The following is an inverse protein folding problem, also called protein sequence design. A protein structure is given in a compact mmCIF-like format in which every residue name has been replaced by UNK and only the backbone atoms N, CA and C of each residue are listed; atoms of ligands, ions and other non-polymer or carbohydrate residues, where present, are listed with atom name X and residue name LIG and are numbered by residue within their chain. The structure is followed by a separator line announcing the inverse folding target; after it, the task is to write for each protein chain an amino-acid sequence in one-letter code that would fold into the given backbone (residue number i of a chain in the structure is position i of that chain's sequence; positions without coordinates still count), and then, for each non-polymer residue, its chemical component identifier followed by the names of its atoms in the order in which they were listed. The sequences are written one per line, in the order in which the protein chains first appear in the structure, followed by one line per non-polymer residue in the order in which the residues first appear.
data_IF_513661645848
#
_entry.id   IF_513661645848
#
_cell.length_a   1.000
_cell.length_b   1.000
_cell.length_c   1.000
_cell.angle_alpha   90.00
_cell.angle_beta   90.00
_cell.angle_gamma   90.00
#
_symmetry.space_group_name_H-M   'P 1'
#
loop_
_entity.id
_entity.type
_entity.pdbx_description
1 polymer ?
#
# COMPACT_ATOMS: atom_id res chain seq x y z
N UNK A 1 -64.34 41.30 31.76
CA UNK A 1 -63.11 41.80 31.03
C UNK A 1 -61.80 40.68 31.80
N UNK A 2 -61.45 39.86 30.90
CA UNK A 2 -59.95 39.36 30.68
C UNK A 2 -59.76 38.46 31.91
N UNK A 3 -59.48 36.96 32.50
CA UNK A 3 -58.71 36.16 31.16
C UNK A 3 -57.94 35.96 31.78
N UNK A 4 -56.94 34.86 32.69
CA UNK A 4 -57.27 33.61 32.04
C UNK A 4 -56.01 32.46 33.17
N UNK A 5 -56.54 31.40 33.93
CA UNK A 5 -55.74 31.32 34.81
C UNK A 5 -54.53 29.47 34.24
N UNK A 6 -53.67 29.83 34.33
CA UNK A 6 -52.44 28.36 33.97
C UNK A 6 -53.26 27.37 34.04
N UNK A 7 -52.69 26.43 32.86
CA UNK A 7 -53.67 24.80 33.42
C UNK A 7 -52.11 23.77 32.79
N UNK A 8 -51.83 23.19 33.72
CA UNK A 8 -50.73 21.94 33.51
C UNK A 8 -50.99 21.43 32.53
N UNK A 9 -50.08 21.04 31.57
CA UNK A 9 -50.07 19.46 30.63
C UNK A 9 -48.57 19.57 30.65
N UNK A 10 -48.41 18.20 31.37
CA UNK A 10 -47.60 17.25 30.96
C UNK A 10 -47.58 16.09 29.66
N UNK A 11 -46.95 15.77 29.08
CA UNK A 11 -46.72 16.05 27.60
C UNK A 11 -46.08 13.99 27.69
N UNK A 12 -46.43 13.31 27.89
CA UNK A 12 -45.74 11.86 27.84
C UNK A 12 -45.53 11.88 26.18
N UNK A 13 -44.43 11.75 25.65
CA UNK A 13 -43.63 11.31 24.81
C UNK A 13 -43.85 10.10 24.23
N UNK A 14 -44.57 9.16 23.82
CA UNK A 14 -44.42 7.59 23.52
C UNK A 14 -43.10 7.26 22.40
N UNK A 15 -42.21 6.74 23.04
CA UNK A 15 -41.16 6.20 22.38
C UNK A 15 -41.74 5.13 21.24
N UNK A 16 -41.92 4.93 20.36
CA UNK A 16 -42.50 4.41 18.75
C UNK A 16 -40.62 3.98 18.49
N UNK A 17 -40.23 2.65 18.99
CA UNK A 17 -38.97 2.13 18.28
C UNK A 17 -39.06 2.00 16.91
N UNK A 18 -38.80 2.43 15.94
CA UNK A 18 -38.58 2.13 14.12
C UNK A 18 -37.10 1.67 14.59
N UNK A 19 -37.33 0.16 14.93
CA UNK A 19 -35.82 -0.98 14.67
C UNK A 19 -35.77 -1.27 13.49
N UNK A 20 -35.39 -0.79 12.43
CA UNK A 20 -35.05 -0.78 11.14
C UNK A 20 -34.20 -2.17 11.30
N UNK A 21 -34.43 -3.89 10.70
CA UNK A 21 -33.50 -4.52 11.07
C UNK A 21 -32.49 -4.47 9.60
N UNK A 22 -31.72 -3.82 9.71
CA UNK A 22 -30.50 -3.99 8.58
C UNK A 22 -30.53 -5.46 8.13
N UNK A 23 -31.19 -6.41 8.15
CA UNK A 23 -30.84 -7.92 7.17
C UNK A 23 -30.16 -7.33 6.00
N UNK A 24 -28.31 -7.56 6.08
CA UNK A 24 -27.76 -7.21 5.10
C UNK A 24 -28.39 -8.72 4.29
N UNK A 25 -29.30 -8.33 3.43
CA UNK A 25 -29.86 -9.39 2.61
C UNK A 25 -28.63 -10.14 1.86
N UNK A 26 -28.00 -11.65 1.96
CA UNK A 26 -27.14 -12.41 0.98
C UNK A 26 -28.00 -11.95 0.07
N UNK A 27 -26.92 -11.71 -1.01
CA UNK A 27 -26.47 -11.40 -2.49
C UNK A 27 -27.40 -12.93 -2.98
N UNK A 28 -28.30 -13.26 -3.35
CA UNK A 28 -28.45 -14.72 -4.15
C UNK A 28 -27.95 -15.27 -5.40
N UNK A 29 -27.33 -16.29 -4.86
CA UNK A 29 -25.97 -17.06 -5.51
C UNK A 29 -26.02 -16.74 -7.00
N UNK A 30 -24.95 -16.54 -7.66
CA UNK A 30 -24.82 -17.16 -9.10
C UNK A 30 -25.55 -17.66 -9.99
N UNK A 31 -26.00 -17.76 -11.23
CA UNK A 31 -27.76 -18.70 -11.72
C UNK A 31 -26.02 -19.66 -11.84
N UNK A 32 -26.62 -20.97 -11.51
CA UNK A 32 -25.85 -22.31 -11.94
C UNK A 32 -26.33 -22.32 -13.80
N UNK A 33 -24.80 -23.25 -14.28
CA UNK A 33 -24.97 -22.95 -15.22
C UNK A 33 -23.91 -24.22 -15.17
N UNK A 34 -23.51 -25.24 -16.33
CA UNK A 34 -22.59 -26.05 -16.53
C UNK A 34 -21.59 -25.44 -17.40
N UNK A 35 -20.20 -25.49 -16.93
CA UNK A 35 -19.16 -25.04 -17.44
C UNK A 35 -19.17 -25.73 -18.70
N UNK A 36 -18.25 -24.69 -19.56
CA UNK A 36 -18.08 -25.34 -21.33
C UNK A 36 -17.29 -26.57 -21.31
N UNK A 37 -17.18 -27.51 -21.89
CA UNK A 37 -16.37 -28.73 -22.09
C UNK A 37 -14.87 -28.21 -22.11
N UNK A 38 -13.73 -29.04 -21.37
CA UNK A 38 -12.72 -28.75 -20.94
C UNK A 38 -12.42 -27.64 -19.81
N UNK A 39 -13.34 -27.09 -19.12
CA UNK A 39 -13.35 -26.58 -17.91
C UNK A 39 -14.71 -26.91 -16.99
N UNK A 40 -13.56 -26.90 -15.52
CA UNK A 40 -13.74 -27.72 -14.39
C UNK A 40 -15.06 -26.06 -14.07
N UNK A 41 -16.04 -25.92 -13.58
CA UNK A 41 -16.51 -25.35 -12.28
C UNK A 41 -16.37 -25.03 -10.92
N UNK A 42 -15.47 -24.64 -9.87
CA UNK A 42 -15.83 -24.29 -8.64
C UNK A 42 -16.64 -22.89 -8.32
N UNK A 43 -17.59 -23.20 -7.71
CA UNK A 43 -18.27 -22.03 -7.07
C UNK A 43 -17.36 -21.59 -5.87
N UNK A 44 -17.15 -20.53 -5.64
CA UNK A 44 -16.09 -19.64 -5.31
C UNK A 44 -16.67 -19.22 -3.77
N UNK A 45 -15.83 -19.39 -2.26
CA UNK A 45 -16.47 -18.96 -1.55
C UNK A 45 -16.63 -17.16 -1.31
N UNK A 46 -17.73 -17.13 -0.67
CA UNK A 46 -17.98 -15.37 -0.90
C UNK A 46 -19.27 -15.58 -1.78
N UNK A 47 -19.65 -16.69 -3.26
CA UNK A 47 -20.32 -16.46 -3.80
C UNK A 47 -20.13 -16.00 -5.47
N UNK A 48 -18.58 -16.20 -5.53
CA UNK A 48 -17.93 -15.91 -7.39
C UNK A 48 -17.97 -17.37 -7.59
N UNK A 49 -17.56 -17.35 -8.68
CA UNK A 49 -17.61 -18.76 -9.75
C UNK A 49 -16.02 -18.49 -10.18
N UNK A 50 -15.16 -19.55 -10.14
CA UNK A 50 -14.12 -20.06 -11.04
C UNK A 50 -14.19 -21.04 -11.85
N UNK A 51 -14.13 -20.51 -12.95
CA UNK A 51 -13.35 -21.70 -14.15
C UNK A 51 -12.23 -21.74 -14.66
N UNK A 52 -12.16 -22.96 -14.48
CA UNK A 52 -10.27 -23.64 -14.84
C UNK A 52 -10.61 -24.60 -15.71
N UNK A 53 -9.20 -24.67 -16.79
CA UNK A 53 -9.44 -25.36 -18.07
C UNK A 53 -7.41 -25.37 -18.38
N UNK A 54 -7.52 -26.56 -18.81
CA UNK A 54 -6.28 -26.69 -19.65
C UNK A 54 -6.34 -27.07 -21.06
N UNK A 55 -5.60 -26.61 -21.87
CA UNK A 55 -5.22 -26.88 -23.29
C UNK A 55 -4.15 -27.60 -23.68
N UNK A 56 -4.21 -28.66 -24.38
CA UNK A 56 -2.78 -29.41 -24.96
C UNK A 56 -2.99 -28.41 -26.86
N UNK A 57 -1.60 -28.57 -27.39
CA UNK A 57 -1.36 -28.19 -28.81
C UNK A 57 0.02 -26.92 -28.73
N UNK A 58 0.32 -26.61 -29.62
CA UNK A 58 0.97 -25.88 -29.99
C UNK A 58 1.09 -24.58 -30.32
N UNK A 59 0.31 -23.85 -29.30
CA UNK A 59 -0.06 -22.38 -29.17
C UNK A 59 1.08 -21.47 -28.92
N UNK A 60 1.48 -20.82 -29.38
CA UNK A 60 2.50 -19.97 -29.51
C UNK A 60 2.36 -17.75 -28.96
N UNK A 61 1.15 -17.91 -28.61
CA UNK A 61 0.68 -16.64 -28.32
C UNK A 61 -1.01 -16.86 -26.91
N UNK A 62 -0.39 -16.59 -26.11
CA UNK A 62 -1.44 -16.57 -24.69
C UNK A 62 -2.32 -15.74 -25.13
N UNK A 63 -2.16 -14.24 -25.76
CA UNK A 63 -3.02 -13.36 -26.13
C UNK A 63 -4.20 -13.94 -27.34
N UNK A 64 -3.67 -14.97 -28.00
CA UNK A 64 -4.38 -15.88 -29.40
C UNK A 64 -5.35 -16.32 -28.48
N UNK A 65 -4.59 -17.42 -27.40
CA UNK A 65 -5.58 -18.31 -26.77
C UNK A 65 -6.48 -17.98 -25.85
N UNK A 66 -6.38 -16.53 -25.49
CA UNK A 66 -7.17 -15.73 -24.66
C UNK A 66 -8.80 -15.49 -25.62
N UNK A 67 -8.00 -15.06 -26.20
CA UNK A 67 -8.81 -14.77 -27.59
C UNK A 67 -9.99 -15.60 -28.22
N UNK A 68 -9.35 -16.80 -28.14
CA UNK A 68 -9.93 -17.93 -28.63
C UNK A 68 -11.25 -18.44 -27.52
N UNK A 69 -10.96 -18.34 -26.03
CA UNK A 69 -11.36 -19.10 -24.76
C UNK A 69 -12.31 -17.91 -24.98
N UNK A 70 -12.35 -16.63 -25.30
CA UNK A 70 -13.24 -15.57 -24.58
C UNK A 70 -14.39 -15.99 -25.31
N UNK A 71 -14.18 -16.11 -26.67
CA UNK A 71 -15.38 -16.79 -27.92
C UNK A 71 -16.04 -18.11 -27.55
N UNK A 72 -15.42 -19.13 -26.83
CA UNK A 72 -15.48 -20.42 -26.33
C UNK A 72 -16.51 -19.51 -24.90
N UNK A 73 -16.60 -18.88 -23.85
CA UNK A 73 -16.79 -18.48 -23.06
C UNK A 73 -18.31 -17.10 -23.49
N UNK A 74 -18.34 -17.07 -24.84
CA UNK A 74 -19.59 -16.70 -25.32
C UNK A 74 -21.06 -17.76 -25.64
N UNK A 75 -20.75 -19.26 -25.37
CA UNK A 75 -22.15 -19.88 -25.16
C UNK A 75 -22.20 -19.98 -23.70
N UNK A 76 -21.30 -19.45 -22.76
CA UNK A 76 -21.67 -19.71 -21.10
C UNK A 76 -22.28 -18.48 -20.69
N UNK A 77 -21.40 -17.26 -20.96
CA UNK A 77 -22.22 -16.17 -21.01
C UNK A 77 -23.42 -15.77 -22.11
N UNK A 78 -24.07 -14.45 -21.71
CA UNK A 78 -25.24 -14.16 -22.43
C UNK A 78 -24.47 -13.65 -24.06
N UNK A 79 -23.69 -13.98 -24.14
CA UNK A 79 -22.61 -13.56 -25.39
C UNK A 79 -21.20 -13.21 -24.95
N UNK A 80 -20.39 -13.01 -26.00
CA UNK A 80 -18.86 -12.73 -25.83
C UNK A 80 -18.76 -11.48 -24.49
N UNK A 81 -17.45 -11.71 -23.46
CA UNK A 81 -17.23 -11.07 -22.93
C UNK A 81 -16.55 -9.49 -23.21
N UNK A 82 -16.37 -8.72 -22.93
CA UNK A 82 -15.80 -7.38 -23.05
C UNK A 82 -15.10 -7.58 -22.18
N UNK A 83 -13.99 -7.04 -23.07
CA UNK A 83 -12.49 -6.43 -22.25
C UNK A 83 -12.30 -5.34 -21.97
N UNK A 84 -11.84 -5.20 -20.66
CA UNK A 84 -11.75 -3.55 -20.05
C UNK A 84 -10.43 -3.36 -20.09
N UNK A 85 -9.91 -4.53 -19.90
CA UNK A 85 -8.24 -4.29 -19.96
C UNK A 85 -7.45 -5.38 -20.14
N UNK A 86 -6.27 -5.59 -20.53
CA UNK A 86 -5.35 -6.84 -20.53
C UNK A 86 -3.74 -6.54 -20.37
N UNK A 87 -3.33 -7.37 -19.73
CA UNK A 87 -1.51 -7.28 -19.70
C UNK A 87 -1.49 -8.36 -19.98
N UNK A 88 0.03 -8.72 -20.67
CA UNK A 88 0.18 -10.16 -21.05
C UNK A 88 1.98 -9.62 -21.25
N UNK A 89 2.81 -10.41 -21.19
CA UNK A 89 4.32 -10.89 -20.96
C UNK A 89 4.50 -10.23 -22.47
N UNK A 90 6.25 -9.53 -22.22
CA UNK A 90 6.32 -9.43 -23.86
C UNK A 90 6.93 -10.69 -24.67
N UNK A 91 6.95 -11.98 -24.46
CA UNK A 91 6.78 -13.39 -24.81
C UNK A 91 5.89 -13.52 -25.46
N UNK A 92 4.53 -13.05 -24.79
CA UNK A 92 3.06 -13.65 -25.60
C UNK A 92 3.03 -15.13 -24.31
N UNK A 93 3.30 -15.51 -23.75
CA UNK A 93 3.72 -16.77 -23.02
C UNK A 93 2.10 -15.95 -21.66
N UNK A 94 1.95 -15.68 -21.06
CA UNK A 94 1.04 -15.00 -20.43
C UNK A 94 0.22 -14.18 -20.15
N UNK A 95 -0.89 -13.74 -19.91
CA UNK A 95 -1.93 -12.88 -20.33
C UNK A 95 -2.64 -13.15 -19.06
N UNK A 96 -3.16 -11.94 -18.52
CA UNK A 96 -4.69 -11.28 -17.77
C UNK A 96 -5.08 -10.47 -18.35
N UNK A 97 -6.48 -10.81 -18.76
CA UNK A 97 -7.27 -9.69 -18.89
C UNK A 97 -9.01 -9.68 -17.94
N UNK A 98 -9.15 -8.37 -17.66
CA UNK A 98 -10.52 -8.09 -17.20
C UNK A 98 -11.85 -7.97 -18.19
N UNK A 99 -12.65 -7.95 -17.81
CA UNK A 99 -14.08 -8.21 -18.38
C UNK A 99 -14.80 -8.02 -18.06
N UNK A 100 -16.39 -7.65 -18.42
CA UNK A 100 -17.42 -7.56 -18.02
C UNK A 100 -18.28 -8.55 -19.34
N UNK A 101 -19.38 -9.15 -18.47
CA UNK A 101 -20.14 -10.01 -19.21
C UNK A 101 -21.56 -10.20 -18.67
N UNK A 102 -22.49 -10.97 -19.06
CA UNK A 102 -23.71 -11.04 -18.11
C UNK A 102 -24.15 -12.82 -18.09
N UNK A 103 -24.64 -13.55 -17.26
CA UNK A 103 -25.05 -15.06 -17.11
C UNK A 103 -26.09 -15.29 -16.73
N UNK A 104 -27.31 -15.75 -17.70
CA UNK A 104 -28.29 -15.72 -17.68
C UNK A 104 -29.18 -14.50 -16.96
N UNK A 105 -28.73 -13.34 -17.89
CA UNK A 105 -29.58 -11.89 -17.80
C UNK A 105 -28.11 -11.53 -16.28
N UNK A 106 -28.24 -11.98 -15.77
CA UNK A 106 -27.21 -11.17 -14.17
C UNK A 106 -25.72 -10.55 -14.72
N UNK A 107 -25.51 -9.51 -14.70
CA UNK A 107 -24.03 -8.67 -15.09
C UNK A 107 -23.16 -9.29 -13.99
N UNK A 108 -21.90 -10.00 -14.90
CA UNK A 108 -20.96 -10.60 -13.67
C UNK A 108 -19.81 -9.16 -14.61
N UNK A 109 -18.74 -9.46 -14.01
CA UNK A 109 -17.25 -9.03 -13.76
C UNK A 109 -16.26 -9.92 -13.31
N UNK A 110 -15.39 -10.04 -14.10
CA UNK A 110 -14.16 -10.70 -13.61
C UNK A 110 -12.95 -10.60 -14.19
N UNK A 111 -12.08 -11.44 -14.20
CA UNK A 111 -10.71 -11.77 -14.37
C UNK A 111 -10.57 -13.27 -15.05
N UNK A 112 -9.33 -12.96 -16.72
CA UNK A 112 -9.30 -14.13 -17.43
C UNK A 112 -8.12 -14.03 -17.33
N UNK A 113 -7.08 -15.52 -17.43
CA UNK A 113 -5.54 -15.97 -17.11
C UNK A 113 -5.79 -16.42 -18.00
N UNK A 114 -4.73 -16.85 -18.76
CA UNK A 114 -3.54 -17.84 -19.61
C UNK A 114 -2.81 -17.76 -19.34
N UNK A 115 -1.83 -18.85 -19.29
CA UNK A 115 -0.62 -19.54 -19.21
C UNK A 115 -0.12 -20.79 -19.87
N UNK A 116 1.26 -20.05 -20.92
CA UNK A 116 1.44 -20.98 -21.75
C UNK A 116 2.49 -21.77 -20.94
N UNK A 117 2.80 -23.34 -21.37
CA UNK A 117 4.35 -23.99 -21.29
C UNK A 117 4.71 -24.27 -22.68
N UNK A 118 5.71 -24.47 -22.29
CA UNK A 118 7.25 -24.60 -22.92
C UNK A 118 7.07 -25.11 -24.65
N UNK A 119 6.19 -26.59 -24.11
CA UNK A 119 5.40 -27.20 -25.59
C UNK A 119 4.12 -26.60 -26.15
N UNK A 120 3.89 -25.51 -25.89
CA UNK A 120 2.69 -24.51 -26.53
C UNK A 120 1.19 -25.13 -25.67
N UNK A 121 1.01 -26.13 -24.91
CA UNK A 121 -0.20 -25.68 -24.11
C UNK A 121 -0.36 -25.10 -22.90
N UNK A 122 -1.08 -25.24 -21.80
CA UNK A 122 -1.07 -24.44 -20.91
C UNK A 122 -2.49 -24.50 -20.08
N UNK A 123 -2.58 -23.65 -18.70
CA UNK A 123 -3.88 -23.49 -18.45
C UNK A 123 -4.55 -22.24 -18.33
N UNK A 124 -5.76 -21.98 -18.37
CA UNK A 124 -6.59 -21.26 -18.07
C UNK A 124 -7.46 -20.86 -16.89
N UNK A 125 -8.00 -19.73 -16.36
CA UNK A 125 -8.25 -19.28 -15.39
C UNK A 125 -9.57 -18.48 -15.72
N UNK A 126 -10.62 -18.68 -14.76
CA UNK A 126 -11.70 -17.25 -15.32
C UNK A 126 -12.15 -17.46 -14.12
N UNK A 127 -11.96 -16.09 -13.38
CA UNK A 127 -12.59 -15.84 -12.11
C UNK A 127 -13.74 -14.61 -12.19
N UNK A 128 -15.17 -14.86 -11.93
CA UNK A 128 -16.14 -13.80 -12.12
C UNK A 128 -17.41 -14.14 -11.29
N UNK A 129 -17.83 -12.44 -10.62
CA UNK A 129 -18.81 -12.28 -10.01
C UNK A 129 -19.63 -11.13 -10.18
N UNK A 130 -20.62 -11.45 -9.72
CA UNK A 130 -21.34 -9.70 -9.46
C UNK A 130 -20.23 -8.76 -9.46
N UNK A 131 -20.72 -7.09 -9.97
CA UNK A 131 -19.58 -6.18 -9.89
C UNK A 131 -20.13 -5.71 -8.08
N UNK A 132 -20.98 -6.17 -7.87
CA UNK A 132 -20.60 -5.38 -6.28
C UNK A 132 -20.64 -6.91 -5.36
N UNK A 133 -19.86 -7.66 -6.03
CA UNK A 133 -19.47 -9.17 -4.77
C UNK A 133 -17.81 -9.27 -5.00
N UNK A 134 -17.64 -9.19 -6.23
CA UNK A 134 -15.96 -9.36 -7.05
C UNK A 134 -14.90 -8.75 -5.69
N UNK A 135 -15.07 -7.36 -5.90
CA UNK A 135 -14.19 -7.30 -4.76
C UNK A 135 -14.33 -8.22 -3.51
N UNK A 136 -14.98 -8.83 -2.74
CA UNK A 136 -15.08 -9.63 -1.86
C UNK A 136 -14.91 -10.76 -1.87
N UNK A 137 -14.97 -11.60 -3.09
CA UNK A 137 -14.52 -13.15 -3.93
C UNK A 137 -13.63 -12.86 -4.22
N UNK A 138 -13.08 -11.99 -5.04
CA UNK A 138 -11.76 -12.47 -5.99
C UNK A 138 -10.83 -12.91 -5.03
N UNK A 139 -10.65 -12.07 -3.70
CA UNK A 139 -9.06 -12.76 -2.89
C UNK A 139 -9.27 -14.58 -2.50
N UNK A 140 -11.02 -14.51 -2.19
CA UNK A 140 -10.87 -16.24 -2.09
C UNK A 140 -11.02 -17.09 -3.31
N UNK A 141 -11.15 -16.54 -4.69
CA UNK A 141 -11.34 -16.85 -5.70
C UNK A 141 -9.64 -17.34 -6.09
N UNK A 142 -9.12 -16.19 -5.94
CA UNK A 142 -7.74 -16.61 -6.22
C UNK A 142 -6.94 -17.64 -5.67
N UNK A 143 -7.73 -17.50 -4.44
CA UNK A 143 -6.61 -18.72 -3.51
C UNK A 143 -7.40 -20.05 -3.82
N UNK A 144 -8.25 -20.38 -4.23
CA UNK A 144 -9.18 -21.53 -5.15
C UNK A 144 -7.94 -21.57 -6.35
N UNK A 145 -7.85 -21.33 -6.84
CA UNK A 145 -6.92 -21.51 -7.94
C UNK A 145 -5.70 -21.77 -7.92
N UNK A 146 -4.96 -21.45 -6.80
CA UNK A 146 -3.84 -22.02 -6.22
C UNK A 146 -3.73 -23.44 -6.18
N UNK A 147 -5.03 -24.03 -5.52
CA UNK A 147 -5.44 -25.35 -5.07
C UNK A 147 -6.22 -26.54 -6.00
N UNK A 148 -6.57 -25.69 -7.55
CA UNK A 148 -6.86 -26.40 -8.54
C UNK A 148 -5.57 -26.94 -9.34
N UNK A 149 -5.19 -28.44 -9.05
CA UNK A 149 -4.21 -29.18 -10.30
C UNK A 149 -4.88 -28.57 -11.31
N UNK A 150 -4.13 -28.10 -12.50
CA UNK A 150 -4.25 -28.28 -13.91
C UNK A 150 -3.64 -28.81 -14.29
N UNK A 151 -3.80 -30.49 -15.04
CA UNK A 151 -2.96 -31.41 -15.79
C UNK A 151 -2.53 -31.20 -16.79
N UNK A 152 -0.95 -31.08 -16.38
CA UNK A 152 -0.13 -30.55 -17.81
C UNK A 152 0.17 -29.40 -18.21
N UNK A 153 0.17 -28.08 -16.98
CA UNK A 153 0.91 -27.40 -16.20
C UNK A 153 1.79 -28.08 -15.58
N UNK A 154 3.06 -27.97 -15.40
CA UNK A 154 3.60 -28.03 -14.00
C UNK A 154 2.87 -27.20 -13.15
N UNK A 155 1.59 -27.57 -12.51
CA UNK A 155 1.66 -26.68 -11.18
C UNK A 155 2.37 -26.05 -10.82
N UNK A 156 2.53 -24.62 -10.72
CA UNK A 156 3.91 -23.71 -9.98
C UNK A 156 3.69 -24.74 -8.94
N UNK A 157 4.61 -25.03 -7.99
CA UNK A 157 4.67 -26.43 -7.15
C UNK A 157 4.06 -25.77 -5.79
N UNK A 158 3.32 -25.57 -5.02
CA UNK A 158 3.32 -24.57 -3.69
C UNK A 158 4.73 -24.29 -3.24
N UNK A 159 5.59 -23.32 -3.30
CA UNK A 159 6.45 -23.09 -3.51
C UNK A 159 6.99 -22.78 -1.50
N UNK A 160 7.00 -23.34 -0.76
CA UNK A 160 7.15 -23.93 0.54
C UNK A 160 8.40 -22.50 0.94
N UNK A 161 7.46 -21.44 1.04
CA UNK A 161 8.03 -20.17 1.16
C UNK A 161 8.89 -20.09 2.28
N UNK A 162 10.29 -19.78 2.45
CA UNK A 162 10.68 -19.97 4.00
C UNK A 162 10.73 -18.78 4.88
N UNK A 163 9.85 -18.90 5.84
CA UNK A 163 8.84 -18.02 6.79
C UNK A 163 10.30 -16.95 7.29
N UNK A 164 10.48 -15.60 7.32
CA UNK A 164 11.25 -14.86 7.45
C UNK A 164 10.90 -13.97 9.01
N UNK A 165 10.97 -13.89 10.20
CA UNK A 165 10.56 -12.83 10.82
C UNK A 165 11.30 -11.59 10.50
N UNK A 166 10.45 -10.43 10.61
CA UNK A 166 11.57 -9.39 10.87
C UNK A 166 12.38 -9.12 12.08
N UNK A 167 13.39 -8.43 12.09
CA UNK A 167 14.14 -7.85 12.85
C UNK A 167 13.37 -7.42 14.38
N UNK A 168 12.10 -6.79 14.00
CA UNK A 168 11.68 -6.17 15.21
C UNK A 168 10.59 -7.19 16.14
N UNK A 169 10.66 -8.51 15.21
CA UNK A 169 9.91 -9.46 15.71
C UNK A 169 8.63 -9.16 15.64
N UNK A 170 7.68 -7.97 15.08
CA UNK A 170 6.32 -7.74 14.87
C UNK A 170 5.64 -8.67 13.53
N UNK A 171 6.55 -8.71 12.19
CA UNK A 171 6.08 -9.68 11.14
C UNK A 171 6.79 -10.77 10.97
N UNK A 172 5.98 -11.74 10.66
CA UNK A 172 6.48 -12.86 9.55
C UNK A 172 5.89 -12.72 8.48
N UNK A 173 6.87 -13.22 7.44
CA UNK A 173 6.84 -13.02 5.51
C UNK A 173 7.84 -13.94 4.90
N UNK A 174 7.30 -14.90 4.22
CA UNK A 174 7.81 -15.86 3.38
C UNK A 174 8.67 -14.93 2.11
N UNK A 175 9.70 -15.14 2.27
CA UNK A 175 10.64 -15.12 1.27
C UNK A 175 11.18 -15.97 0.75
N UNK A 176 11.16 -15.68 -0.60
CA UNK A 176 11.84 -16.43 -1.51
C UNK A 176 13.04 -16.66 -1.99
N UNK A 177 14.03 -17.27 -2.55
CA UNK A 177 15.58 -17.72 -2.59
C UNK A 177 15.66 -16.76 -3.41
N UNK A 178 16.96 -15.80 -2.83
CA UNK A 178 17.27 -14.93 -3.89
C UNK A 178 16.49 -13.58 -3.96
N UNK A 179 15.26 -13.45 -2.83
CA UNK A 179 14.74 -12.08 -2.59
C UNK A 179 15.14 -11.72 -1.37
N UNK A 180 14.53 -10.57 -0.75
CA UNK A 180 15.34 -10.21 0.72
C UNK A 180 14.72 -9.26 0.87
N UNK A 181 14.11 -8.99 2.60
CA UNK A 181 13.50 -8.23 3.14
C UNK A 181 14.23 -6.68 2.91
N UNK A 182 14.14 -5.70 2.56
CA UNK A 182 14.35 -4.10 2.30
C UNK A 182 13.86 -3.11 3.21
N UNK A 183 12.72 -3.25 3.45
CA UNK A 183 11.91 -2.86 4.67
C UNK A 183 11.17 -3.04 5.72
N UNK A 184 11.41 -3.23 6.95
CA UNK A 184 10.73 -3.19 7.83
C UNK A 184 10.56 -1.99 8.91
N UNK A 185 9.00 -2.19 9.71
CA UNK A 185 8.20 -1.41 10.81
C UNK A 185 7.12 -1.10 11.22
N UNK A 186 6.68 -1.63 12.04
CA UNK A 186 5.37 -1.41 13.02
C UNK A 186 4.30 -2.50 12.43
N UNK A 187 5.18 -3.43 11.75
CA UNK A 187 4.35 -5.14 10.79
C UNK A 187 4.25 -4.99 9.60
N UNK A 188 5.12 -3.50 9.21
CA UNK A 188 4.87 -3.57 7.66
C UNK A 188 6.36 -4.10 7.20
N UNK A 189 6.39 -4.89 6.07
CA UNK A 189 7.67 -5.67 5.48
C UNK A 189 7.50 -4.86 3.71
N UNK A 190 9.01 -4.73 3.70
CA UNK A 190 9.42 -4.51 1.95
C UNK A 190 9.71 -5.49 1.71
N UNK A 191 9.35 -6.34 0.97
CA UNK A 191 10.33 -7.30 -0.17
C UNK A 191 10.66 -7.09 -1.24
N UNK A 192 11.82 -7.52 -1.80
CA UNK A 192 12.79 -7.30 -2.95
C UNK A 192 12.86 -8.19 -3.75
N UNK A 193 12.58 -8.72 -5.19
CA UNK A 193 13.23 -9.48 -5.90
C UNK A 193 14.42 -9.11 -6.58
N UNK A 194 15.08 -10.12 -7.22
CA UNK A 194 16.49 -10.08 -8.08
C UNK A 194 16.17 -9.18 -8.98
N UNK A 195 14.75 -9.24 -9.69
CA UNK A 195 14.37 -8.74 -11.12
C UNK A 195 13.80 -6.98 -10.91
N UNK A 196 13.80 -6.53 -9.53
CA UNK A 196 13.00 -5.64 -9.44
C UNK A 196 11.74 -5.58 -9.32
N UNK A 197 11.58 -6.95 -8.90
CA UNK A 197 9.81 -7.43 -8.22
C UNK A 197 9.96 -6.41 -6.86
N UNK A 198 8.81 -6.37 -6.28
CA UNK A 198 8.46 -5.46 -5.22
C UNK A 198 6.98 -5.95 -3.86
N UNK A 199 7.17 -6.32 -3.08
CA UNK A 199 6.31 -6.69 -2.16
C UNK A 199 6.16 -5.84 -1.44
N UNK A 200 5.07 -4.72 -1.25
CA UNK A 200 5.02 -4.08 0.49
C UNK A 200 4.12 -4.27 0.79
N UNK A 201 3.92 -4.92 1.79
CA UNK A 201 2.50 -5.25 3.12
C UNK A 201 2.24 -4.59 4.36
N UNK A 202 0.88 -4.58 4.66
CA UNK A 202 0.90 -3.73 6.00
C UNK A 202 1.51 -2.07 5.87
N UNK A 203 1.51 -1.64 4.62
CA UNK A 203 2.34 -0.23 4.83
C UNK A 203 1.25 0.81 5.58
N UNK A 204 1.06 1.82 6.30
CA UNK A 204 0.00 2.70 7.01
C UNK A 204 1.10 4.03 6.99
N UNK A 205 0.64 4.92 5.95
CA UNK A 205 0.87 6.13 6.22
C UNK A 205 -0.02 7.24 6.53
N UNK A 206 0.28 7.97 7.75
CA UNK A 206 -0.58 9.55 8.47
C UNK A 206 -0.23 9.90 7.20
N UNK A 207 -1.19 10.64 6.80
CA UNK A 207 -1.72 11.92 5.84
C UNK A 207 -2.04 13.16 6.33
N UNK A 208 -0.94 14.21 6.81
CA UNK A 208 -1.75 15.69 7.40
C UNK A 208 -2.16 16.16 6.51
N UNK A 209 -3.55 16.54 6.86
CA UNK A 209 -4.84 18.14 5.92
C UNK A 209 -3.78 19.51 5.99
N UNK A 210 -3.69 19.46 6.90
CA UNK A 210 -2.98 20.69 7.19
C UNK A 210 -1.83 20.96 7.80
N UNK A 211 -0.64 21.89 7.79
CA UNK A 211 0.66 21.85 8.67
C UNK A 211 -0.44 22.45 9.91
N UNK A 212 0.72 21.69 11.09
CA UNK A 212 0.14 21.93 12.53
C UNK A 212 0.80 23.58 13.04
N UNK A 213 0.05 24.16 14.12
CA UNK A 213 0.26 25.52 14.76
C UNK A 213 1.64 25.49 14.66
N UNK A 214 2.66 24.59 15.20
CA UNK A 214 4.66 24.88 15.13
C UNK A 214 5.30 24.58 13.59
N UNK A 215 4.20 24.25 12.59
CA UNK A 215 4.67 24.47 10.73
C UNK A 215 4.71 22.86 10.59
N UNK A 216 5.14 23.09 9.42
CA UNK A 216 5.15 21.60 8.60
C UNK A 216 6.75 20.52 9.39
N UNK A 217 5.39 18.81 9.75
CA UNK A 217 6.09 17.96 10.07
C UNK A 217 7.48 17.34 9.20
N UNK A 218 8.66 17.33 9.26
CA UNK A 218 9.38 16.98 8.78
C UNK A 218 8.94 15.70 7.78
N UNK A 219 8.82 15.32 6.47
CA UNK A 219 8.90 13.71 6.12
C UNK A 219 7.22 13.51 5.81
N UNK A 220 6.74 14.48 6.08
CA UNK A 220 4.89 14.52 6.28
C UNK A 220 4.61 14.47 5.58
N UNK A 221 2.99 13.92 4.45
CA UNK A 221 2.83 14.30 3.21
C UNK A 221 1.57 15.18 3.92
N UNK A 222 1.47 16.11 3.43
CA UNK A 222 -0.04 16.97 3.14
C UNK A 222 -0.85 17.15 2.09
N UNK A 223 -1.70 16.10 2.26
CA UNK A 223 -2.56 16.42 1.22
C UNK A 223 -4.24 16.33 1.97
N UNK A 224 -5.45 17.14 1.21
CA UNK A 224 -6.72 17.10 1.82
C UNK A 224 -7.07 15.66 1.69
N UNK A 225 -8.40 15.20 2.48
CA UNK A 225 -8.42 14.22 2.67
C UNK A 225 -9.46 13.43 1.09
N UNK A 226 -8.69 12.63 0.64
CA UNK A 226 -9.09 11.48 -0.31
C UNK A 226 -10.14 10.46 0.31
N UNK A 227 -10.84 10.38 0.30
CA UNK A 227 -11.54 9.33 0.18
C UNK A 227 -11.64 8.62 -0.91
N UNK A 228 -11.68 8.10 -2.29
CA UNK A 228 -11.31 7.68 -2.93
C UNK A 228 -10.08 6.91 -3.56
N UNK A 229 -10.22 5.78 -3.19
CA UNK A 229 -8.59 4.85 -3.33
C UNK A 229 -8.05 5.00 -4.30
N UNK A 230 -8.65 5.19 -5.74
CA UNK A 230 -7.88 5.28 -6.68
C UNK A 230 -7.52 6.40 -7.06
N UNK A 231 -8.13 7.99 -6.70
CA UNK A 231 -7.53 9.04 -6.50
C UNK A 231 -6.26 9.34 -6.10
N UNK A 232 -6.66 8.86 -4.11
CA UNK A 232 -5.74 8.76 -3.77
C UNK A 232 -4.23 7.97 -3.80
N UNK A 233 -4.29 6.81 -4.59
CA UNK A 233 -2.94 5.97 -4.73
C UNK A 233 -2.23 7.09 -5.67
N UNK A 234 -2.82 8.04 -6.73
CA UNK A 234 -1.91 8.81 -7.86
C UNK A 234 -1.34 9.83 -6.81
N UNK A 235 -2.06 10.30 -6.27
CA UNK A 235 -2.13 11.96 -5.06
C UNK A 235 -0.54 11.46 -3.98
N UNK A 236 -0.55 10.25 -3.74
CA UNK A 236 -0.03 10.09 -2.80
C UNK A 236 1.60 9.50 -3.04
N UNK A 237 1.12 8.80 -4.41
CA UNK A 237 2.81 8.15 -4.70
C UNK A 237 3.27 9.32 -5.33
N UNK A 238 2.75 10.34 -6.36
CA UNK A 238 2.75 11.65 -7.18
C UNK A 238 3.87 12.38 -5.39
N UNK A 239 3.41 12.43 -4.28
CA UNK A 239 4.02 13.33 -3.17
C UNK A 239 4.67 12.75 -2.81
N UNK A 240 5.00 11.05 -2.70
CA UNK A 240 5.96 10.38 -2.14
C UNK A 240 7.40 10.35 -3.60
N UNK A 241 7.03 10.83 -4.43
CA UNK A 241 7.67 10.39 -5.57
C UNK A 241 8.67 11.75 -5.20
N UNK A 242 8.07 13.19 -4.76
CA UNK A 242 8.58 14.23 -4.90
C UNK A 242 9.92 14.17 -3.78
N UNK A 243 9.04 13.61 -2.36
CA UNK A 243 9.91 13.28 -1.03
C UNK A 243 11.11 12.25 -1.93
N UNK A 244 10.95 11.30 -2.86
CA UNK A 244 12.51 10.31 -3.19
C UNK A 244 12.97 11.16 -3.75
N UNK A 245 12.91 11.84 -4.92
CA UNK A 245 13.60 12.36 -5.80
C UNK A 245 14.40 13.16 -5.00
N UNK A 246 14.10 14.16 -4.53
CA UNK A 246 14.45 14.68 -3.26
C UNK A 246 15.35 14.41 -2.29
N UNK A 247 15.41 12.83 -2.30
CA UNK A 247 16.75 11.92 -1.52
C UNK A 247 17.27 11.48 -2.38
N UNK A 248 17.73 11.43 -3.30
CA UNK A 248 18.23 10.91 -5.15
C UNK A 248 17.40 9.63 -5.37
N UNK A 249 16.20 9.78 -4.87
CA UNK A 249 15.67 7.85 -5.35
C UNK A 249 15.06 8.30 -6.69
N UNK A 250 15.00 7.15 -7.39
CA UNK A 250 14.28 7.31 -8.93
C UNK A 250 12.29 8.06 -8.76
N UNK A 251 12.16 8.63 -9.69
CA UNK A 251 11.21 9.52 -9.63
C UNK A 251 10.15 8.16 -9.94
N UNK A 252 8.84 7.81 -9.12
CA UNK A 252 7.78 7.01 -10.09
C UNK A 252 6.82 8.31 -10.75
N UNK A 253 6.45 8.02 -11.87
CA UNK A 253 5.50 8.66 -12.83
C UNK A 253 4.43 7.93 -13.23
N UNK A 254 3.94 8.58 -14.22
CA UNK A 254 2.45 8.28 -15.08
C UNK A 254 2.00 7.16 -14.66
N UNK A 255 1.88 7.28 -13.40
CA UNK A 255 0.76 6.60 -12.59
C UNK A 255 -0.82 6.42 -12.90
N UNK A 256 -1.38 5.28 -13.56
CA UNK A 256 -3.04 5.04 -14.31
C UNK A 256 -3.74 4.00 -13.95
N UNK A 257 -4.50 3.99 -12.80
CA UNK A 257 -5.25 3.03 -12.55
C UNK A 257 -5.73 2.62 -13.46
N UNK A 258 -5.86 1.21 -13.99
CA UNK A 258 -6.32 0.57 -15.32
C UNK A 258 -7.47 0.12 -14.67
N UNK A 259 -7.50 -0.89 -13.48
CA UNK A 259 -9.13 -1.35 -13.35
C UNK A 259 -8.82 -1.02 -11.16
N UNK A 260 -10.18 -1.06 -10.95
CA UNK A 260 -10.47 -0.72 -9.69
C UNK A 260 -11.95 -1.59 -9.23
N UNK A 261 -11.59 -2.14 -8.04
CA UNK A 261 -12.57 -3.01 -7.73
C UNK A 261 -12.68 -2.69 -6.01
N UNK A 262 -14.20 -1.81 -5.68
CA UNK A 262 -14.19 -1.85 -3.89
C UNK A 262 -14.29 -3.33 -3.29
N UNK A 263 -13.87 -2.78 -2.00
CA UNK A 263 -13.65 -3.78 -1.14
C UNK A 263 -14.14 -3.27 0.30
N UNK A 264 -14.37 -4.22 0.89
CA UNK A 264 -14.19 -3.56 2.62
C UNK A 264 -12.93 -3.41 3.19
N UNK A 265 -13.14 -2.50 4.26
CA UNK A 265 -11.82 -1.62 4.48
C UNK A 265 -11.55 -2.76 5.50
N UNK A 266 -9.81 -3.57 5.79
CA UNK A 266 -9.16 -3.95 6.52
C UNK A 266 -8.77 -3.08 7.83
N UNK A 267 -9.31 -1.83 7.58
CA UNK A 267 -9.15 -1.05 9.19
C UNK A 267 -10.38 -1.21 9.84
N UNK A 268 -11.73 -1.71 8.91
CA UNK A 268 -12.91 -1.65 9.40
C UNK A 268 -13.40 -0.17 9.26
N UNK A 269 -13.17 0.80 8.27
CA UNK A 269 -13.28 2.11 8.55
C UNK A 269 -12.93 2.91 6.98
N UNK A 270 -13.42 3.81 6.46
CA UNK A 270 -13.42 4.52 5.33
C UNK A 270 -13.45 4.03 4.21
N UNK A 271 -12.69 3.81 2.65
CA UNK A 271 -12.88 3.37 1.72
C UNK A 271 -11.91 2.41 1.18
N UNK A 272 -11.93 1.09 0.72
CA UNK A 272 -10.75 0.47 -0.01
C UNK A 272 -11.14 -0.25 -0.99
N UNK A 273 -10.47 -0.54 -1.38
CA UNK A 273 -9.98 -1.14 -3.29
C UNK A 273 -8.95 -1.64 -3.31
N UNK A 274 -9.23 -3.00 -4.24
CA UNK A 274 -7.70 -3.35 -5.17
C UNK A 274 -8.02 -2.63 -6.53
N UNK A 275 -6.76 -2.29 -6.99
CA UNK A 275 -6.17 -1.33 -7.62
C UNK A 275 -5.38 -2.13 -8.36
N UNK A 276 -5.71 -2.59 -9.94
CA UNK A 276 -4.83 -2.42 -10.81
C UNK A 276 -4.24 -1.20 -11.63
N UNK A 277 -2.84 -1.23 -11.55
CA UNK A 277 -2.26 -0.12 -11.86
C UNK A 277 -0.91 -0.19 -12.41
N UNK A 278 -0.43 1.02 -13.55
CA UNK A 278 1.42 1.30 -14.44
C UNK A 278 1.02 2.64 -13.69
N UNK A 279 2.85 2.62 -13.63
CA UNK A 279 3.42 3.24 -13.68
C UNK A 279 4.48 3.61 -14.32
N UNK A 280 5.72 4.26 -14.04
CA UNK A 280 6.89 4.04 -14.42
C UNK A 280 7.74 5.07 -13.39
N UNK A 281 8.76 3.68 -12.89
CA UNK A 281 10.14 3.96 -12.10
C UNK A 281 11.16 4.19 -12.45
N UNK A 282 11.94 5.31 -12.56
CA UNK A 282 13.06 5.61 -12.70
C UNK A 282 12.71 5.46 -14.35
N UNK A 283 11.80 6.09 -15.03
CA UNK A 283 11.41 5.87 -16.55
C UNK A 283 11.22 4.26 -17.21
N UNK A 284 11.36 3.18 -16.11
CA UNK A 284 10.83 1.76 -16.95
C UNK A 284 9.77 1.57 -16.36
N UNK A 285 8.94 0.95 -17.13
CA UNK A 285 7.15 0.84 -17.12
C UNK A 285 7.13 -0.61 -16.36
N UNK A 286 6.12 0.03 -14.83
CA UNK A 286 5.74 -1.16 -13.74
C UNK A 286 4.18 -1.45 -13.97
N UNK A 287 4.03 -2.78 -13.28
CA UNK A 287 2.72 -2.46 -13.09
C UNK A 287 2.40 -3.16 -11.45
N UNK A 288 1.03 -2.59 -10.85
CA UNK A 288 0.94 -2.79 -9.20
C UNK A 288 -0.23 -3.38 -9.53
N UNK A 289 -0.58 -4.61 -8.34
CA UNK A 289 -1.64 -4.74 -8.11
C UNK A 289 -1.61 -4.53 -6.56
N UNK A 290 -2.54 -3.82 -6.02
CA UNK A 290 -2.39 -3.04 -4.88
C UNK A 290 -3.80 -3.46 -3.94
N UNK A 291 -3.87 -2.82 -2.58
CA UNK A 291 -4.98 -3.38 -1.42
C UNK A 291 -4.52 -1.65 -1.12
N UNK A 292 -5.76 -0.81 -1.30
CA UNK A 292 -5.59 0.67 -0.98
C UNK A 292 -6.95 0.53 0.35
N UNK A 293 -6.50 1.41 1.13
CA UNK A 293 -7.78 2.17 1.89
C UNK A 293 -7.20 3.37 2.55
N UNK A 294 -8.39 3.98 2.73
CA UNK A 294 -8.05 5.59 3.09
C UNK A 294 -9.38 5.64 3.99
N UNK A 295 -9.35 6.29 5.06
CA UNK A 295 -10.21 6.50 6.38
C UNK A 295 -9.52 8.10 7.04
N UNK A 296 -10.41 8.77 6.98
CA UNK A 296 -10.42 9.62 7.72
C UNK A 296 -9.92 9.23 9.28
N UNK A 297 -9.16 9.82 9.97
CA UNK A 297 -8.73 9.77 11.97
C UNK A 297 -9.31 10.53 12.36
N UNK A 298 -8.89 11.84 12.28
CA UNK A 298 -9.42 13.07 12.95
C UNK A 298 -9.28 14.08 11.83
N UNK A 299 -9.83 15.75 12.27
CA UNK A 299 -10.13 16.60 11.64
C UNK A 299 -8.56 16.89 10.88
N UNK A 300 -7.52 16.36 11.27
CA UNK A 300 -6.37 17.05 10.69
C UNK A 300 -5.69 16.08 9.79
N UNK A 301 -6.45 14.80 10.06
CA UNK A 301 -4.99 13.64 8.99
C UNK A 301 -6.20 12.62 9.02
N UNK A 302 -5.64 11.73 7.89
CA UNK A 302 -6.23 10.63 7.69
C UNK A 302 -5.17 9.73 7.18
N UNK A 303 -5.84 8.27 7.24
CA UNK A 303 -5.28 7.30 6.82
C UNK A 303 -4.95 7.05 5.42
N UNK A 304 -3.44 6.66 4.70
CA UNK A 304 -3.57 6.23 3.47
C UNK A 304 -2.92 4.69 3.95
N UNK A 305 -3.68 3.55 4.08
CA UNK A 305 -3.07 1.85 4.05
C UNK A 305 -2.98 1.41 2.91
N UNK A 306 -1.65 1.32 2.66
CA UNK A 306 -1.58 0.17 1.36
C UNK A 306 -0.52 -0.78 1.52
N UNK A 307 -1.68 -2.44 0.82
CA UNK A 307 -0.52 -3.22 0.31
C UNK A 307 -0.35 -3.41 -0.76
N UNK A 308 0.94 -3.67 -0.99
CA UNK A 308 1.09 -4.17 -3.13
C UNK A 308 2.16 -4.87 -3.80
N UNK A 309 2.02 -5.34 -4.96
CA UNK A 309 2.76 -6.30 -5.52
C UNK A 309 3.27 -5.50 -6.76
N UNK A 310 3.94 -5.12 -7.25
CA UNK A 310 5.08 -4.71 -8.42
C UNK A 310 5.77 -5.36 -8.78
N UNK A 311 6.31 -5.02 -10.15
CA UNK A 311 7.35 -5.22 -10.78
C UNK A 311 7.72 -4.62 -12.28
N UNK A 312 8.23 -4.74 -12.59
CA UNK A 312 8.57 -4.40 -14.33
C UNK A 312 7.95 -5.06 -15.26
N UNK A 313 7.49 -4.21 -16.27
CA UNK A 313 6.91 -5.04 -17.61
C UNK A 313 7.35 -6.26 -17.69
N UNK A 314 6.90 -7.00 -18.28
CA UNK A 314 7.14 -8.64 -18.63
C UNK A 314 7.79 -9.36 -17.37
N UNK A 315 8.02 -8.90 -16.22
CA UNK A 315 8.48 -9.51 -14.85
C UNK A 315 7.68 -9.65 -14.32
N UNK A 316 6.51 -8.86 -14.42
CA UNK A 316 5.26 -8.73 -13.21
C UNK A 316 4.20 -10.10 -13.75
N UNK A 317 4.02 -10.24 -14.70
CA UNK A 317 3.22 -11.18 -15.25
C UNK A 317 3.46 -12.61 -14.97
N UNK A 318 4.72 -12.97 -15.22
CA UNK A 318 5.95 -14.30 -14.88
C UNK A 318 5.70 -14.04 -13.18
N UNK A 319 5.90 -13.16 -12.46
CA UNK A 319 6.21 -13.80 -11.02
C UNK A 319 5.16 -13.30 -10.28
N UNK A 320 3.49 -12.88 -10.83
CA UNK A 320 2.42 -12.12 -9.78
C UNK A 320 2.24 -13.20 -9.12
N UNK A 321 2.14 -14.57 -9.57
CA UNK A 321 1.64 -15.95 -8.53
C UNK A 321 2.39 -15.88 -7.57
N UNK A 322 3.83 -15.39 -7.56
CA UNK A 322 5.01 -15.88 -6.55
C UNK A 322 5.25 -14.71 -5.96
N UNK A 323 4.67 -13.28 -6.62
CA UNK A 323 4.26 -12.27 -5.30
C UNK A 323 3.00 -12.02 -4.36
N UNK A 324 2.08 -12.83 -5.25
CA UNK A 324 0.94 -12.65 -4.28
C UNK A 324 0.99 -13.85 -2.95
N UNK A 325 1.91 -15.14 -3.23
CA UNK A 325 1.88 -16.04 -2.26
C UNK A 325 2.92 -15.25 -1.24
N UNK A 326 4.02 -14.42 -1.54
CA UNK A 326 4.51 -13.77 -0.83
C UNK A 326 3.70 -12.95 0.19
N UNK A 327 2.84 -12.15 -0.72
CA UNK A 327 1.88 -10.76 0.00
C UNK A 327 1.43 -11.99 1.06
N UNK A 328 0.21 -13.07 0.65
CA UNK A 328 -0.38 -13.76 0.96
C UNK A 328 0.64 -14.34 2.52
N UNK A 329 1.71 -14.82 2.46
CA UNK A 329 2.18 -15.31 3.74
C UNK A 329 2.61 -14.33 4.47
N UNK A 330 2.73 -13.06 4.29
CA UNK A 330 2.51 -12.27 5.34
C UNK A 330 1.63 -12.32 6.86
N UNK A 331 1.83 -12.23 7.63
CA UNK A 331 1.38 -12.34 8.64
C UNK A 331 1.95 -11.42 9.97
N UNK A 332 0.55 -10.90 10.67
CA UNK A 332 1.01 -9.66 11.56
C UNK A 332 0.87 -10.79 13.30
N UNK A 333 1.59 -10.47 14.49
CA UNK A 333 1.54 -10.57 15.69
C UNK A 333 0.00 -10.39 16.16
N UNK A 334 -0.78 -11.20 16.37
CA UNK A 334 -2.60 -10.90 16.52
C UNK A 334 -2.57 -9.84 17.65
N UNK A 335 -1.34 -9.33 19.11
CA UNK A 335 -1.63 -8.59 19.89
C UNK A 335 -1.47 -7.27 18.69
N UNK A 336 -0.47 -7.41 17.90
CA UNK A 336 -0.23 -6.14 17.89
C UNK A 336 -1.18 -5.13 16.28
N UNK A 337 -2.12 -5.77 16.14
CA UNK A 337 -3.34 -5.67 15.73
C UNK A 337 -4.04 -4.64 16.16
N UNK A 338 -4.47 -5.13 17.66
CA UNK A 338 -4.86 -4.44 18.66
C UNK A 338 -3.68 -3.30 19.44
N UNK A 339 -2.54 -3.30 19.21
CA UNK A 339 -1.93 -2.40 19.60
C UNK A 339 -1.71 -1.28 18.65
N UNK A 340 -1.58 -1.06 16.79
CA UNK A 340 -2.11 -0.55 16.22
C UNK A 340 -2.91 0.41 16.21
N UNK A 341 -3.88 -0.34 16.39
CA UNK A 341 -5.28 0.85 16.47
C UNK A 341 -4.97 1.67 18.45
N UNK A 342 -5.06 0.68 18.87
CA UNK A 342 -4.63 2.18 19.92
C UNK A 342 -3.49 2.80 19.78
N UNK A 343 -1.78 2.63 19.38
CA UNK A 343 -0.52 3.14 19.28
C UNK A 343 -1.34 4.64 17.73
N UNK A 344 -1.88 4.33 16.72
CA UNK A 344 -2.58 4.84 15.93
C UNK A 344 -2.82 6.17 16.31
N UNK A 345 -4.09 5.96 17.51
CA UNK A 345 -4.69 6.51 18.30
C UNK A 345 -4.12 7.06 19.67
N UNK A 346 -2.84 6.66 19.87
CA UNK A 346 -2.68 6.88 21.50
C UNK A 346 -1.10 7.60 20.89
N UNK A 347 -0.18 7.52 19.87
CA UNK A 347 0.63 8.13 19.37
C UNK A 347 0.33 9.87 18.74
N UNK A 348 -0.87 9.55 18.32
CA UNK A 348 -1.20 10.73 17.62
C UNK A 348 -1.88 11.78 18.88
N UNK A 349 -2.26 11.31 20.17
CA UNK A 349 -3.10 11.79 21.02
C UNK A 349 -1.77 12.90 21.88
N UNK A 350 -0.54 11.66 21.92
CA UNK A 350 0.82 12.24 22.56
C UNK A 350 1.23 13.05 21.92
N UNK A 351 1.42 12.96 20.19
CA UNK A 351 2.22 13.66 19.67
C UNK A 351 1.70 15.11 19.97
N UNK A 352 0.55 15.51 20.04
CA UNK A 352 0.12 16.83 20.58
C UNK A 352 1.18 17.12 21.83
N UNK A 353 1.38 16.35 23.21
CA UNK A 353 1.98 16.54 24.47
C UNK A 353 3.51 16.36 23.73
N UNK A 354 4.19 15.74 23.08
CA UNK A 354 5.63 15.42 22.56
C UNK A 354 5.96 16.47 21.93
N UNK A 355 4.96 17.26 20.99
CA UNK A 355 5.25 18.47 20.41
C UNK A 355 5.24 19.66 21.20
N UNK A 356 4.90 19.71 22.50
CA UNK A 356 4.86 20.54 23.79
C UNK A 356 6.16 20.92 24.81
N UNK A 357 6.79 19.77 24.67
CA UNK A 357 8.13 19.01 25.14
C UNK A 357 9.26 19.67 24.31
N UNK A 358 8.87 18.60 22.40
CA UNK A 358 10.11 19.36 21.66
C UNK A 358 9.82 20.91 21.47
N UNK A 359 9.23 21.42 21.59
CA UNK A 359 9.38 23.27 21.18
C UNK A 359 10.21 23.39 22.11
N UNK A 360 10.09 23.05 23.19
CA UNK A 360 11.47 23.16 24.46
C UNK A 360 12.87 23.11 23.72
N UNK A 361 13.09 21.70 23.62
CA UNK A 361 14.39 20.99 22.88
C UNK A 361 14.69 21.17 21.56
N UNK A 362 14.25 21.80 21.16
CA UNK A 362 14.76 21.83 19.00
C UNK A 362 14.96 23.42 19.24
N UNK A 363 14.46 24.12 20.33
CA UNK A 363 15.63 25.83 20.07
C UNK A 363 16.25 25.81 20.38
N UNK A 364 17.07 25.54 21.69
CA UNK A 364 18.61 24.99 21.73
C UNK A 364 19.46 24.44 21.13
N UNK A 365 18.87 23.63 20.20
CA UNK A 365 19.45 22.79 18.86
C UNK A 365 19.80 24.14 18.00
N UNK A 366 18.64 24.47 17.61
CA UNK A 366 18.90 25.33 16.50
C UNK A 366 19.32 27.04 16.48
N UNK A 367 19.59 27.11 18.19
CA UNK A 367 20.35 27.99 18.36
C UNK A 367 22.07 28.05 18.12
N UNK A 368 21.93 26.82 18.61
CA UNK A 368 23.62 26.20 19.26
C UNK A 368 24.11 25.89 17.01
N UNK A 369 22.84 25.87 16.31
CA UNK A 369 23.40 25.64 15.08
C UNK A 369 23.42 26.76 14.18
N UNK A 370 22.50 27.76 14.83
CA UNK A 370 22.81 29.31 13.75
C UNK A 370 23.89 29.61 14.25
N UNK A 371 24.25 29.69 15.43
CA UNK A 371 25.34 30.23 16.05
C UNK A 371 27.01 30.02 14.72
N UNK A 372 27.09 28.83 15.24
CA UNK A 372 27.95 28.04 14.02
C UNK A 372 28.35 28.28 12.84
N UNK A 373 26.77 28.67 12.13
CA UNK A 373 26.26 29.39 10.80
C UNK A 373 26.96 30.73 10.96
N UNK A 374 26.53 31.53 12.21
CA UNK A 374 27.04 32.83 12.21
C UNK A 374 28.33 32.78 12.38
N UNK A 375 29.40 32.57 13.30
CA UNK A 375 30.31 32.41 13.40
C UNK A 375 31.40 31.96 11.83
N UNK A 376 30.67 30.91 11.37
CA UNK A 376 31.26 30.70 10.09
C UNK A 376 31.31 32.04 8.91
N UNK A 377 30.20 32.59 8.68
CA UNK A 377 30.06 33.41 7.95
C UNK A 377 31.02 35.00 8.33
N UNK A 378 31.01 35.09 9.76
CA UNK A 378 32.25 35.91 10.16
C UNK A 378 33.43 35.88 10.04
N UNK A 379 34.01 34.45 9.88
CA UNK A 379 35.14 34.07 9.83
C UNK A 379 35.70 34.10 10.91
N UNK A 380 34.75 33.77 12.47
CA UNK A 380 35.17 33.27 13.85
C UNK A 380 34.64 32.16 13.81
N UNK A 381 35.90 31.57 15.46
CA UNK A 381 36.09 29.98 15.68
C UNK A 381 36.33 30.70 17.14
N UNK A 382 35.66 29.76 17.75
CA UNK A 382 35.58 29.43 19.24
C UNK A 382 36.36 28.52 19.92
N UNK A 383 37.62 29.46 20.35
CA UNK A 383 38.98 28.90 21.18
C UNK A 383 38.81 28.43 22.47
N UNK A 384 39.22 27.36 22.78
CA UNK A 384 38.95 27.25 24.41
C UNK A 384 40.71 26.64 25.09
N UNK A 385 40.65 27.21 26.18
CA UNK A 385 41.69 27.47 26.89
C UNK A 385 41.99 25.68 27.59
N UNK A 386 42.59 24.69 27.50
CA UNK A 386 42.07 23.35 27.92
C UNK A 386 42.24 23.04 29.22
N UNK A 387 42.94 23.88 30.23
CA UNK A 387 43.47 23.45 31.41
C UNK A 387 42.28 24.66 32.55
N UNK A 388 41.69 25.70 31.82
CA UNK A 388 40.67 26.73 32.65
C UNK A 388 39.13 26.16 32.09
N UNK A 389 39.00 25.61 31.02
CA UNK A 389 37.91 25.56 29.96
C UNK A 389 37.78 27.37 29.95
N UNK A 390 37.95 28.30 29.94
CA UNK A 390 37.91 29.81 29.29
C UNK A 390 37.53 29.32 27.61
N UNK A 391 36.96 30.19 27.04
CA UNK A 391 35.99 30.20 26.06
C UNK A 391 36.33 31.70 25.57
N UNK A 392 36.95 31.85 24.34
CA UNK A 392 36.81 33.04 23.34
C UNK A 392 36.34 33.29 21.78
N UNK A 393 35.92 34.05 21.42
CA UNK A 393 35.60 33.94 19.69
C UNK A 393 36.57 34.74 19.11
N UNK A 394 37.66 34.19 18.33
CA UNK A 394 38.91 34.82 17.63
C UNK A 394 38.15 34.84 16.15
N UNK A 395 39.53 35.59 15.45
CA UNK A 395 39.16 35.25 13.82
C UNK A 395 39.78 33.92 13.79
N UNK A 396 39.23 33.33 12.55
CA UNK A 396 39.59 31.91 12.37
C UNK A 396 41.42 31.88 12.31
N UNK A 397 41.96 32.69 11.43
CA UNK A 397 43.34 32.25 11.09
C UNK A 397 44.42 33.01 12.60
N UNK A 398 43.80 33.64 13.13
CA UNK A 398 44.14 33.94 14.67
C UNK A 398 44.17 32.52 15.30
N UNK A 399 43.01 32.06 15.68
CA UNK A 399 42.86 30.98 16.38
C UNK A 399 43.72 29.74 16.23
N UNK A 400 43.95 29.43 14.39
CA UNK A 400 44.43 28.33 13.76
C UNK A 400 45.79 28.42 14.20
N UNK A 401 46.31 30.10 14.27
CA UNK A 401 47.65 30.22 14.47
C UNK A 401 47.94 29.82 15.88
N UNK A 402 46.59 30.27 17.15
CA UNK A 402 47.20 29.83 18.34
C UNK A 402 46.84 28.46 18.87
N UNK A 403 46.38 27.68 18.18
CA UNK A 403 46.28 25.92 18.56
C UNK A 403 47.65 25.53 17.71
N UNK A 404 48.12 25.96 16.76
CA UNK A 404 49.12 25.66 15.82
C UNK A 404 50.65 25.53 16.63
N UNK A 405 50.86 27.06 17.52
CA UNK A 405 51.96 27.39 18.41
C UNK A 405 51.96 26.49 19.72
N UNK A 406 50.21 26.44 20.51
CA UNK A 406 50.08 25.29 21.40
C UNK A 406 49.08 24.74 21.46
N UNK A 407 49.01 23.24 21.30
CA UNK A 407 48.24 22.68 20.89
C UNK A 407 47.55 21.63 22.27
N UNK A 408 48.47 21.73 23.32
CA UNK A 408 48.57 20.88 24.70
C UNK A 408 47.37 22.10 25.42
N UNK A 409 47.40 23.40 25.16
CA UNK A 409 46.70 24.44 25.81
C UNK A 409 45.41 25.13 24.95
N UNK A 410 45.52 24.79 23.94
CA UNK A 410 44.22 25.76 23.33
C UNK A 410 43.44 24.27 22.19
N UNK A 411 42.15 24.23 22.30
CA UNK A 411 41.83 23.90 21.31
C UNK A 411 40.52 24.55 20.20
N UNK A 412 40.14 24.12 19.71
CA UNK A 412 38.99 24.67 18.83
C UNK A 412 37.85 24.00 19.31
N UNK A 413 36.84 24.74 19.60
CA UNK A 413 35.37 23.93 20.13
C UNK A 413 34.44 23.73 18.47
N UNK A 414 34.21 22.44 18.57
CA UNK A 414 33.51 21.93 17.91
C UNK A 414 32.41 23.01 18.00
N UNK A 415 31.11 23.44 16.39
CA UNK A 415 30.20 24.07 16.84
C UNK A 415 28.90 23.39 17.28
N UNK A 416 28.76 22.01 17.15
CA UNK A 416 28.06 20.93 18.24
C UNK A 416 27.82 21.72 19.98
N UNK A 417 29.09 22.47 20.24
CA UNK A 417 29.56 22.52 21.29
C UNK A 417 29.12 23.99 22.09
N UNK A 418 29.25 25.14 21.21
CA UNK A 418 28.98 26.28 21.66
C UNK A 418 28.15 27.01 22.25
N UNK A 419 28.54 27.91 23.79
CA UNK A 419 27.94 27.71 24.70
C UNK A 419 27.14 29.57 24.20
N UNK A 420 26.00 29.38 25.70
CA UNK A 420 25.70 31.30 25.50
C UNK A 420 26.76 32.08 26.12
N UNK A 421 27.25 32.92 25.33
CA UNK A 421 28.25 33.87 25.81
C UNK A 421 29.45 33.21 25.37
N UNK A 422 29.81 32.64 24.55
CA UNK A 422 31.47 32.35 24.00
C UNK A 422 31.34 33.06 22.38
#
# INVERSE_FOLDING_TARGET
MTALLPRRLVLCLLAAGFGWPSAIASAAPLPDRAPPAGFTSVNGAAGGRTLAGTFSGSARSAAAVLGGMLRILGGYFDGAPVVSGAVGDPADRGIMAFFDARLQGTPVRGAALVQLNDGGGGGVAVLFDRPADIGRSFGAMVRQLGSVRVPGGEASRPMTLPQQTTPDGKAAIGVPPGWRITGWGNGAVDVAGPQGQLVDVGIFLPIMVQPTFVGPVAGAIYLPFIADPAVAVRAVSEAQSRQAVMRGAPAVTDIEVLERHPTAPPTGAGQAAYLFARSRIGGRPHYHFALVNTAPIDPGSWTYYYSTVGAPDGVFQRDFALMLDVWRSWSLNQQMLRDRMQDAATTMRQTGEILRSAARGQSEAFDRANRGFSYYLRGLEVLEHTSSGARGSFDRDDADAVVRADPARFRLVPPSQYRSGD
#
